data_IF_562256234318
#
_entry.id   IF_562256234318
#
_cell.length_a   1.000
_cell.length_b   1.000
_cell.length_c   1.000
_cell.angle_alpha   90.00
_cell.angle_beta   90.00
_cell.angle_gamma   90.00
#
_symmetry.space_group_name_H-M   'P 1'
#
loop_
_entity.id
_entity.type
_entity.pdbx_description
1 polymer ?
#
# COMPACT_ATOMS: atom_id res chain seq x y z
N UNK A 1 -6.31 -12.49 1.77
CA UNK A 1 -4.71 -12.03 1.62
C UNK A 1 -3.60 -11.99 2.95
N UNK A 2 -2.73 -12.52 2.97
CA UNK A 2 -1.96 -12.98 4.02
C UNK A 2 -1.23 -11.53 4.73
N UNK A 3 -0.84 -10.90 3.59
CA UNK A 3 -0.23 -9.45 3.38
C UNK A 3 -1.40 -8.56 4.61
N UNK A 4 -2.30 -8.66 4.04
CA UNK A 4 -3.60 -7.64 4.48
C UNK A 4 -3.77 -7.92 5.89
N UNK A 5 -3.80 -9.06 6.72
CA UNK A 5 -3.86 -9.15 8.07
C UNK A 5 -2.33 -9.15 8.74
N UNK A 6 -0.95 -9.11 8.04
CA UNK A 6 -0.10 -8.03 8.47
C UNK A 6 -0.02 -7.26 8.65
N UNK A 7 -0.64 -5.67 7.55
CA UNK A 7 -0.61 -4.99 7.69
C UNK A 7 -1.66 -4.60 8.94
N UNK A 8 -2.63 -5.31 9.02
CA UNK A 8 -3.13 -5.25 10.23
C UNK A 8 -3.00 -4.94 11.71
N UNK A 9 -1.71 -6.22 12.04
CA UNK A 9 -1.20 -6.15 13.08
C UNK A 9 -0.04 -4.80 13.04
N UNK A 10 0.47 -4.13 12.53
CA UNK A 10 1.04 -3.57 12.36
C UNK A 10 0.40 -2.06 12.21
N UNK A 11 -0.99 -1.72 11.84
CA UNK A 11 -2.04 -0.69 12.59
C UNK A 11 -1.84 -1.10 14.02
N UNK A 12 -2.36 -2.07 14.37
CA UNK A 12 -3.00 -2.29 15.88
C UNK A 12 -1.57 -2.12 16.74
N UNK A 13 -0.50 -2.61 16.58
CA UNK A 13 0.65 -2.26 17.17
C UNK A 13 0.77 -0.43 16.77
N UNK A 14 1.25 0.10 15.91
CA UNK A 14 0.76 1.74 15.99
C UNK A 14 -0.40 1.93 16.53
N UNK A 15 -1.69 1.65 16.93
CA UNK A 15 -2.82 2.20 17.65
C UNK A 15 -2.25 2.02 19.34
N UNK A 16 -1.82 1.02 19.24
CA UNK A 16 -0.95 0.66 21.12
C UNK A 16 -0.29 1.70 21.63
N UNK A 17 0.63 2.22 20.92
CA UNK A 17 1.75 3.06 21.26
C UNK A 17 1.40 4.50 21.82
N UNK A 18 2.27 4.63 23.03
CA UNK A 18 1.50 5.90 23.82
C UNK A 18 2.75 6.87 22.78
N UNK A 19 2.32 7.64 22.92
CA UNK A 19 2.71 8.95 21.88
C UNK A 19 3.53 9.68 23.40
N UNK A 20 3.45 9.45 24.36
CA UNK A 20 4.45 10.02 25.10
C UNK A 20 5.60 9.84 24.88
N UNK A 21 6.48 11.07 24.77
CA UNK A 21 8.08 10.82 24.54
C UNK A 21 8.33 10.90 22.93
N UNK A 22 7.11 11.17 21.90
CA UNK A 22 7.62 11.09 20.73
C UNK A 22 7.34 13.01 20.15
N UNK A 23 7.97 12.73 19.59
CA UNK A 23 8.40 14.41 18.70
C UNK A 23 6.82 14.83 17.72
N UNK A 24 6.60 16.10 17.86
CA UNK A 24 5.78 16.71 16.97
C UNK A 24 5.53 15.72 15.41
N UNK A 25 6.84 16.18 14.94
CA UNK A 25 7.53 15.07 13.79
C UNK A 25 6.58 13.91 13.43
N UNK A 26 7.00 13.23 14.83
CA UNK A 26 6.83 11.50 14.62
C UNK A 26 5.37 11.19 14.93
N UNK A 27 4.60 12.12 15.67
CA UNK A 27 3.05 12.01 16.14
C UNK A 27 2.14 12.47 14.43
N UNK A 28 3.12 13.27 14.17
CA UNK A 28 2.58 13.80 12.23
C UNK A 28 2.84 12.58 11.44
N UNK A 29 3.71 11.71 11.60
CA UNK A 29 4.29 10.70 10.74
C UNK A 29 3.37 9.88 11.12
N UNK A 30 3.37 8.90 12.14
CA UNK A 30 2.22 8.30 12.35
C UNK A 30 0.31 8.10 12.01
N UNK A 31 0.70 9.44 12.58
CA UNK A 31 -0.86 10.02 11.87
C UNK A 31 -1.26 9.82 10.17
N UNK A 32 -0.07 10.00 9.88
CA UNK A 32 -0.66 10.11 8.06
C UNK A 32 -0.62 8.63 8.05
N UNK A 33 0.57 7.72 8.25
CA UNK A 33 0.81 6.37 8.14
C UNK A 33 -0.39 5.72 8.60
N UNK A 34 -0.89 5.87 9.67
CA UNK A 34 -1.93 5.13 10.15
C UNK A 34 -3.69 5.06 9.28
N UNK A 35 -3.52 6.44 8.80
CA UNK A 35 -4.42 6.94 8.19
C UNK A 35 -4.51 6.04 6.69
N UNK A 36 -3.14 6.26 5.94
CA UNK A 36 -3.36 5.56 4.38
C UNK A 36 -2.99 4.15 4.74
N UNK A 37 -2.60 3.36 5.53
CA UNK A 37 -2.96 1.80 5.91
C UNK A 37 -4.36 1.59 5.85
N UNK A 38 -5.07 2.56 6.63
CA UNK A 38 -6.34 2.00 6.95
C UNK A 38 -6.96 1.98 5.77
N UNK A 39 -7.40 2.81 4.60
CA UNK A 39 -7.54 3.16 3.16
C UNK A 39 -6.61 1.89 2.42
N UNK A 40 -5.81 1.28 2.58
CA UNK A 40 -4.92 0.59 1.93
C UNK A 40 -5.77 -0.84 2.31
N UNK A 41 -5.89 -1.09 3.34
CA UNK A 41 -6.80 -2.28 4.05
C UNK A 41 -8.05 -2.28 3.14
N UNK A 42 -8.98 -1.15 3.36
CA UNK A 42 -10.13 -0.81 2.67
C UNK A 42 -10.07 -1.35 1.14
N UNK A 43 -9.44 -0.91 0.46
CA UNK A 43 -9.10 -1.19 -0.98
C UNK A 43 -8.37 -2.81 -1.12
N UNK A 44 -7.77 -3.27 -0.42
CA UNK A 44 -7.30 -4.36 -0.32
C UNK A 44 -8.92 -5.46 -0.29
N UNK A 45 -9.77 -5.23 0.58
CA UNK A 45 -10.58 -5.72 1.26
C UNK A 45 -11.88 -5.80 -0.28
N UNK A 46 -11.90 -4.19 -0.32
CA UNK A 46 -12.32 -4.29 -1.90
C UNK A 46 -12.04 -4.99 -3.42
N UNK A 47 -10.95 -5.20 -3.12
CA UNK A 47 -10.03 -5.86 -4.43
C UNK A 47 -10.15 -7.55 -4.21
N UNK A 48 -9.97 -7.82 -3.09
CA UNK A 48 -11.09 -9.56 -2.72
C UNK A 48 -11.80 -9.60 -3.04
N UNK A 49 -13.08 -8.92 -2.40
CA UNK A 49 -14.75 -8.92 -3.09
C UNK A 49 -14.52 -9.16 -4.07
N UNK A 50 -14.26 -8.09 -4.68
CA UNK A 50 -14.31 -7.59 -6.25
C UNK A 50 -14.17 -8.94 -6.94
N UNK A 51 -12.91 -9.65 -6.68
CA UNK A 51 -12.61 -10.75 -7.38
C UNK A 51 -13.60 -11.81 -7.52
N UNK A 52 -14.01 -12.06 -5.58
CA UNK A 52 -14.93 -13.05 -5.88
C UNK A 52 -15.92 -13.36 -6.31
N UNK A 53 -16.76 -11.69 -6.39
CA UNK A 53 -17.86 -11.41 -6.98
C UNK A 53 -17.72 -11.51 -8.65
N UNK A 54 -16.74 -11.47 -9.26
CA UNK A 54 -16.01 -10.96 -10.68
C UNK A 54 -16.52 -9.66 -11.06
N UNK A 55 -16.73 -8.54 -10.12
CA UNK A 55 -16.57 -7.26 -9.97
C UNK A 55 -15.31 -6.84 -11.24
N UNK A 56 -15.00 -7.05 -12.27
CA UNK A 56 -13.27 -6.99 -12.66
C UNK A 56 -13.42 -5.38 -12.82
N UNK A 57 -14.66 -4.67 -13.37
CA UNK A 57 -14.15 -3.13 -13.03
C UNK A 57 -14.03 -2.26 -11.96
N UNK A 58 -14.92 -2.96 -11.07
CA UNK A 58 -14.44 -2.67 -9.42
C UNK A 58 -12.73 -2.92 -8.92
N UNK A 59 -12.48 -4.24 -9.44
CA UNK A 59 -11.32 -4.70 -9.33
C UNK A 59 -10.04 -4.12 -9.90
N UNK A 60 -10.07 -3.65 -11.45
CA UNK A 60 -9.18 -2.79 -11.84
C UNK A 60 -9.22 -1.01 -11.11
N UNK A 61 -10.03 -0.46 -10.70
CA UNK A 61 -10.05 1.12 -9.91
C UNK A 61 -9.59 0.72 -8.85
N UNK A 62 -9.87 -0.61 -7.88
CA UNK A 62 -9.46 -0.63 -6.23
C UNK A 62 -8.20 -0.95 -6.41
N UNK A 63 -7.32 -1.52 -7.58
CA UNK A 63 -6.15 -1.69 -7.96
C UNK A 63 -5.53 -0.65 -8.05
N UNK A 64 -5.92 0.48 -9.07
CA UNK A 64 -5.04 1.53 -9.29
C UNK A 64 -5.36 2.57 -8.07
N UNK A 65 -6.48 2.26 -6.96
CA UNK A 65 -6.57 2.98 -5.60
C UNK A 65 -5.57 2.90 -5.22
N UNK A 66 -5.43 1.59 -4.79
CA UNK A 66 -4.09 0.42 -3.97
C UNK A 66 -2.77 1.68 -4.30
N UNK A 67 -2.28 1.69 -5.72
CA UNK A 67 -1.14 1.96 -6.16
C UNK A 67 -1.12 3.15 -6.27
N UNK A 68 -1.72 4.00 -6.40
CA UNK A 68 -1.99 5.63 -5.70
C UNK A 68 -1.84 5.45 -4.27
N UNK A 69 -2.31 4.85 -3.27
CA UNK A 69 -2.16 5.14 -1.83
C UNK A 69 -0.58 4.74 -1.13
N UNK A 70 -0.47 3.72 -2.05
CA UNK A 70 1.27 3.09 -1.92
C UNK A 70 2.11 3.99 -2.19
N UNK A 71 2.23 4.54 -3.33
CA UNK A 71 2.78 5.54 -4.20
C UNK A 71 2.70 6.57 -3.02
N UNK A 72 1.71 7.41 -2.82
CA UNK A 72 1.45 8.39 -1.86
C UNK A 72 2.18 7.83 -0.19
N UNK A 73 2.17 7.24 -0.24
CA UNK A 73 2.46 6.32 1.39
C UNK A 73 4.44 6.58 1.02
N UNK A 74 5.06 6.41 -0.15
CA UNK A 74 6.48 6.15 -0.19
C UNK A 74 6.63 7.60 -0.62
N UNK A 75 5.86 8.18 -1.20
CA UNK A 75 6.42 9.91 -1.36
C UNK A 75 6.49 10.70 -0.19
N UNK A 76 5.63 10.27 0.55
CA UNK A 76 5.67 10.54 1.91
C UNK A 76 6.59 10.56 2.99
N UNK A 77 7.10 8.81 2.96
CA UNK A 77 7.97 8.45 4.08
C UNK A 77 9.45 8.45 3.08
N UNK A 78 9.62 8.86 2.61
CA UNK A 78 11.03 9.45 1.55
C UNK A 78 11.45 10.81 1.54
N UNK A 79 10.48 11.17 2.36
CA UNK A 79 10.73 12.99 2.29
C UNK A 79 12.10 13.42 3.03
N UNK A 80 12.66 14.09 2.46
CA UNK A 80 14.84 14.23 3.62
C UNK A 80 13.80 14.72 4.83
N UNK A 81 13.24 15.27 5.50
CA UNK A 81 12.83 15.75 6.42
C UNK A 81 12.18 14.66 7.53
N UNK A 82 11.20 13.78 7.05
CA UNK A 82 10.67 12.31 7.59
C UNK A 82 11.75 11.28 8.05
N UNK A 83 12.82 11.20 6.82
CA UNK A 83 13.35 10.25 6.91
C UNK A 83 14.78 10.46 7.88
N UNK A 84 14.78 11.96 8.19
CA UNK A 84 16.14 12.95 9.13
C UNK A 84 15.13 12.16 10.43
N UNK A 85 14.09 12.53 10.39
CA UNK A 85 12.66 12.18 12.02
C UNK A 85 12.78 10.20 12.04
N UNK A 86 12.84 9.95 11.14
CA UNK A 86 12.87 8.58 11.30
C UNK A 86 14.27 7.84 11.82
N UNK A 87 15.59 8.22 11.32
CA UNK A 87 16.58 7.57 12.19
C UNK A 87 16.68 8.28 12.89
N UNK A 88 16.43 9.33 13.75
CA UNK A 88 17.04 9.70 15.16
C UNK A 88 15.81 9.44 15.68
N UNK A 89 14.40 9.03 15.95
CA UNK A 89 13.37 8.42 16.66
C UNK A 89 12.91 6.95 16.91
N UNK A 90 12.04 7.21 17.34
CA UNK A 90 11.41 6.04 17.84
C UNK A 90 10.63 5.19 16.90
N UNK A 91 10.01 5.68 15.82
CA UNK A 91 9.28 5.21 15.34
C UNK A 91 9.82 4.17 14.01
N UNK A 92 11.42 4.20 13.78
CA UNK A 92 12.17 3.47 12.42
C UNK A 92 11.40 2.46 12.27
N UNK A 93 11.15 1.49 13.33
CA UNK A 93 11.47 0.15 13.03
C UNK A 93 9.44 -0.03 12.57
N UNK A 94 9.41 0.73 12.85
CA UNK A 94 7.68 0.81 12.31
C UNK A 94 7.29 1.08 11.17
N UNK A 95 7.83 2.13 10.78
CA UNK A 95 8.17 2.79 9.55
C UNK A 95 8.73 1.77 8.47
N UNK A 96 10.11 1.00 8.71
CA UNK A 96 10.36 -0.39 8.31
C UNK A 96 9.34 -1.09 7.91
N UNK A 97 8.74 -1.83 8.89
CA UNK A 97 7.61 -2.35 8.80
C UNK A 97 6.21 -2.21 7.66
N UNK A 98 6.27 -1.35 7.60
CA UNK A 98 5.18 -0.73 6.97
C UNK A 98 5.37 -0.92 5.07
N UNK A 99 6.83 -0.07 5.08
CA UNK A 99 7.15 -0.31 3.61
C UNK A 99 7.41 -1.97 3.40
N UNK A 100 7.96 -2.92 4.26
CA UNK A 100 7.80 -4.24 3.83
C UNK A 100 6.27 -4.66 3.48
N UNK A 101 5.77 -4.73 4.38
CA UNK A 101 4.10 -5.23 4.41
C UNK A 101 2.94 -4.43 3.20
N UNK A 102 3.94 -3.44 2.75
CA UNK A 102 3.09 -2.72 1.52
C UNK A 102 3.88 -3.21 -0.01
N UNK A 103 4.68 -3.25 0.31
CA UNK A 103 5.61 -4.17 -0.73
C UNK A 103 5.19 -5.29 -0.98
N UNK A 104 4.57 -6.37 0.67
CA UNK A 104 4.61 -7.64 0.14
C UNK A 104 3.01 -7.70 -0.24
N UNK A 105 2.07 -6.75 0.18
CA UNK A 105 0.49 -6.26 -0.49
C UNK A 105 0.28 -6.20 -1.53
N UNK A 106 1.28 -5.36 -2.58
CA UNK A 106 1.61 -5.01 -3.79
C UNK A 106 1.85 -5.90 -4.65
N UNK A 107 3.07 -7.12 -4.18
CA UNK A 107 2.90 -8.36 -4.58
C UNK A 107 1.92 -9.42 -4.27
N UNK A 108 1.47 -9.40 -3.63
CA UNK A 108 0.22 -10.32 -3.57
C UNK A 108 -1.43 -9.89 -4.64
N UNK A 109 -1.29 -8.40 -5.06
CA UNK A 109 -2.16 -7.72 -5.43
C UNK A 109 -2.09 -8.03 -7.02
N UNK A 110 -0.32 -7.83 -7.38
CA UNK A 110 -0.39 -8.14 -8.86
C UNK A 110 -0.25 -9.70 -9.40
N UNK A 111 -0.21 -10.43 -8.04
CA UNK A 111 -0.07 -11.87 -8.38
C UNK A 111 -1.86 -12.28 -8.68
N UNK A 112 -2.62 -11.64 -7.69
CA UNK A 112 -3.97 -11.95 -7.96
C UNK A 112 -4.39 -11.53 -9.48
N UNK A 113 -4.22 -10.33 -9.44
CA UNK A 113 -4.71 -9.50 -11.02
C UNK A 113 -3.70 -10.73 -11.77
N UNK A 114 -2.49 -10.73 -12.62
CA UNK A 114 -2.17 -11.40 -13.21
C UNK A 114 -3.13 -12.93 -13.62
N UNK A 115 -3.67 -13.44 -12.43
CA UNK A 115 -3.84 -14.52 -12.75
C UNK A 115 -5.50 -15.03 -13.57
N UNK A 116 -6.21 -13.53 -13.34
CA UNK A 116 -7.25 -13.59 -13.99
C UNK A 116 -7.54 -12.17 -15.11
N UNK A 117 -6.34 -11.92 -15.48
CA UNK A 117 -6.16 -11.17 -16.66
C UNK A 117 -7.03 -11.14 -17.96
N UNK A 118 -7.34 -12.68 -18.14
CA UNK A 118 -8.06 -13.14 -19.14
C UNK A 118 -9.81 -12.43 -19.22
N UNK A 119 -10.23 -13.30 -17.72
CA UNK A 119 -11.14 -12.43 -17.63
C UNK A 119 -11.79 -11.31 -17.32
N UNK A 120 -10.82 -10.58 -16.77
CA UNK A 120 -10.98 -9.38 -16.67
C UNK A 120 -10.61 -8.11 -17.88
N UNK A 121 -10.94 -8.78 -19.07
CA UNK A 121 -10.56 -8.41 -20.53
C UNK A 121 -9.59 -7.60 -20.74
N UNK A 122 -7.86 -7.61 -19.71
CA UNK A 122 -6.90 -7.26 -19.85
C UNK A 122 -5.81 -8.11 -20.96
N UNK A 123 -5.21 -7.34 -21.68
CA UNK A 123 -4.32 -7.70 -22.49
C UNK A 123 -3.17 -8.05 -21.55
N UNK A 124 -2.34 -6.73 -21.41
CA UNK A 124 -1.18 -6.99 -20.38
C UNK A 124 -1.39 -6.09 -19.36
N UNK A 125 -0.79 -6.20 -18.56
CA UNK A 125 -0.21 -5.53 -17.23
C UNK A 125 0.98 -5.91 -16.78
N UNK A 126 2.04 -4.88 -17.35
CA UNK A 126 3.28 -3.97 -16.70
C UNK A 126 3.55 -3.43 -15.27
N UNK A 127 4.10 -3.92 -14.30
CA UNK A 127 4.37 -3.29 -13.49
C UNK A 127 5.45 -3.06 -13.24
N UNK A 128 6.20 -1.82 -12.41
CA UNK A 128 7.67 -2.05 -12.30
C UNK A 128 7.67 -0.71 -10.95
N UNK A 129 8.70 -1.28 -10.37
CA UNK A 129 8.90 -0.45 -9.18
C UNK A 129 10.52 0.13 -9.51
N UNK A 130 10.04 1.67 -9.68
CA UNK A 130 11.16 2.86 -9.10
C UNK A 130 11.58 2.44 -7.82
N UNK A 131 13.21 3.07 -7.52
CA UNK A 131 13.72 3.16 -6.54
C UNK A 131 13.85 4.43 -5.71
N UNK A 132 13.97 5.55 -6.41
CA UNK A 132 14.24 6.43 -6.17
C UNK A 132 13.46 7.75 -6.50
N UNK A 133 12.59 8.31 -5.94
CA UNK A 133 12.16 7.14 -4.96
C UNK A 133 11.16 6.16 -5.19
N UNK A 134 10.70 5.58 -4.16
CA UNK A 134 10.03 4.11 -3.83
C UNK A 134 9.19 4.50 -4.49
N UNK A 135 8.49 4.27 -6.04
CA UNK A 135 6.91 4.33 -7.16
C UNK A 135 6.54 2.83 -7.68
N UNK A 136 5.38 2.65 -7.59
CA UNK A 136 4.86 1.71 -8.28
C UNK A 136 4.25 2.01 -9.77
N UNK A 137 4.78 2.05 -11.03
CA UNK A 137 4.34 2.15 -11.96
C UNK A 137 3.70 1.34 -12.89
N UNK A 138 1.88 1.56 -13.49
CA UNK A 138 1.81 0.67 -13.47
C UNK A 138 1.21 1.00 -15.31
N UNK A 139 1.20 -0.28 -15.96
CA UNK A 139 0.79 0.20 -17.70
C UNK A 139 -0.76 -1.13 -17.90
N UNK A 140 -1.83 -1.00 -18.07
CA UNK A 140 -2.57 -1.49 -18.36
C UNK A 140 -3.40 -1.55 -20.09
N UNK A 141 -3.10 -2.94 -20.57
CA UNK A 141 -3.46 -2.51 -21.95
C UNK A 141 -5.02 -3.37 -21.63
N UNK A 142 -5.86 -2.57 -21.92
CA UNK A 142 -7.59 -3.42 -22.35
C UNK A 142 -7.35 -4.15 -23.46
N UNK A 143 -8.63 -5.01 -24.05
CA UNK A 143 -9.06 -5.50 -25.04
C UNK A 143 -9.71 -4.30 -26.07
N UNK A 144 -9.31 -3.77 -26.90
CA UNK A 144 -10.31 -2.85 -27.68
C UNK A 144 -11.70 -3.77 -27.54
N UNK A 145 -12.85 -2.89 -27.09
CA UNK A 145 -14.55 -3.99 -27.17
C UNK A 145 -14.59 -3.78 -28.64
#
# INVERSE_FOLDING_TARGET
>A
MKSKEKIGEVLSSMESMNYTGLSVAEQGILTFTKAQLKKILESADSLEQGVDSKSWDDVIVNFLNTVQRVNLLYAYLMQPSVISSLMSGKIWEIAEKVLERISDLMGEVIVMLRRNLKDMGVESLSVSLNSSPPSFNVSIVMKNA
#
